data_IF_838448832942
#
_entry.id   IF_838448832942
#
_cell.length_a   1.000
_cell.length_b   1.000
_cell.length_c   1.000
_cell.angle_alpha   90.00
_cell.angle_beta   90.00
_cell.angle_gamma   90.00
#
_symmetry.space_group_name_H-M   'P 1'
#
loop_
_entity.id
_entity.type
_entity.pdbx_description
1 polymer ?
#
# COMPACT_ATOMS: atom_id res chain seq x y z
N UNK A 1 -9.19 4.58 -34.58
CA UNK A 1 -9.62 5.72 -33.56
C UNK A 1 -10.27 4.90 -32.96
N UNK A 2 -10.28 5.05 -30.93
CA UNK A 2 -10.91 4.12 -30.02
C UNK A 2 -12.36 4.37 -30.51
N UNK A 3 -13.05 5.84 -30.79
CA UNK A 3 -14.58 6.37 -31.40
C UNK A 3 -15.23 5.15 -32.02
N UNK A 4 -14.12 4.59 -32.99
CA UNK A 4 -14.87 3.63 -34.33
C UNK A 4 -15.66 2.59 -33.72
N UNK A 5 -15.14 1.81 -32.66
CA UNK A 5 -15.32 0.76 -31.50
C UNK A 5 -16.85 1.64 -30.88
N UNK A 6 -17.17 2.61 -30.70
CA UNK A 6 -18.62 3.03 -29.75
C UNK A 6 -17.66 3.73 -28.52
N UNK A 7 -16.86 3.46 -28.56
CA UNK A 7 -15.90 4.05 -27.12
C UNK A 7 -15.92 5.44 -27.16
N UNK A 8 -16.16 6.01 -25.85
CA UNK A 8 -15.90 8.05 -25.68
C UNK A 8 -15.26 7.87 -24.92
N UNK A 9 -14.21 9.00 -24.82
CA UNK A 9 -13.32 9.84 -24.34
C UNK A 9 -13.42 10.14 -23.05
N UNK A 10 -13.19 10.21 -21.85
CA UNK A 10 -13.84 10.08 -20.18
C UNK A 10 -12.45 11.00 -20.07
N UNK A 11 -11.27 11.38 -19.99
CA UNK A 11 -10.42 11.55 -19.96
C UNK A 11 -10.87 12.82 -18.75
N UNK A 12 -10.20 12.99 -17.67
CA UNK A 12 -10.53 14.07 -16.64
C UNK A 12 -9.25 15.39 -16.39
N UNK A 13 -8.42 15.15 -17.23
CA UNK A 13 -7.62 16.43 -17.54
C UNK A 13 -7.19 16.72 -18.90
N UNK A 14 -6.64 18.07 -19.46
CA UNK A 14 -5.95 18.60 -20.57
C UNK A 14 -5.18 17.94 -21.04
N UNK A 15 -4.92 17.71 -22.26
CA UNK A 15 -3.40 17.09 -23.01
C UNK A 15 -2.35 17.71 -22.16
N UNK A 16 -2.25 19.24 -22.26
CA UNK A 16 -0.80 19.39 -21.43
C UNK A 16 -0.30 18.89 -20.58
N UNK A 17 -1.13 18.27 -19.62
CA UNK A 17 -1.21 17.16 -18.17
C UNK A 17 -0.17 16.32 -18.93
N UNK A 18 -1.27 15.54 -19.63
CA UNK A 18 -0.34 14.24 -19.86
C UNK A 18 -1.39 13.91 -21.82
N UNK A 19 -0.23 12.65 -22.38
CA UNK A 19 -0.93 12.58 -23.39
C UNK A 19 -1.66 10.86 -23.05
N UNK A 20 -1.91 10.62 -22.29
CA UNK A 20 -2.94 9.61 -21.81
C UNK A 20 -4.45 9.65 -22.19
N UNK A 21 -4.59 9.12 -23.16
CA UNK A 21 -6.15 9.05 -23.20
C UNK A 21 -7.04 7.96 -22.55
N UNK A 22 -8.03 7.92 -21.07
CA UNK A 22 -9.13 6.80 -20.63
C UNK A 22 -10.43 7.21 -21.51
N UNK A 23 -11.28 6.30 -22.13
CA UNK A 23 -11.82 5.26 -22.81
C UNK A 23 -12.73 4.63 -22.45
N UNK A 24 -14.04 4.91 -22.45
CA UNK A 24 -15.37 4.12 -21.99
C UNK A 24 -16.08 3.37 -23.15
N UNK A 25 -16.61 1.87 -23.26
CA UNK A 25 -17.44 1.68 -23.53
C UNK A 25 -18.88 1.45 -23.27
N UNK A 26 -19.36 1.82 -22.46
CA UNK A 26 -20.53 2.52 -21.68
C UNK A 26 -21.25 3.44 -22.45
N UNK A 27 -22.69 2.76 -22.38
CA UNK A 27 -23.71 3.33 -23.38
C UNK A 27 -23.91 4.89 -22.86
N UNK A 28 -23.98 5.13 -21.66
CA UNK A 28 -23.28 6.23 -20.50
C UNK A 28 -22.39 6.24 -19.76
N UNK A 29 -21.30 7.35 -20.27
CA UNK A 29 -19.82 7.16 -19.78
C UNK A 29 -19.98 8.58 -18.96
N UNK A 30 -21.20 8.98 -18.36
CA UNK A 30 -21.46 9.90 -17.19
C UNK A 30 -20.33 9.23 -16.20
N UNK A 31 -21.26 8.43 -15.69
CA UNK A 31 -20.85 7.88 -14.23
C UNK A 31 -19.03 7.36 -14.26
N UNK A 32 -18.32 6.83 -15.14
CA UNK A 32 -17.49 6.62 -15.53
C UNK A 32 -16.24 7.76 -15.46
N UNK A 33 -16.57 9.05 -16.02
CA UNK A 33 -15.86 9.93 -16.29
C UNK A 33 -16.07 10.83 -14.78
N UNK A 34 -17.16 10.46 -14.11
CA UNK A 34 -17.36 11.21 -12.81
C UNK A 34 -16.16 10.28 -11.83
N UNK A 35 -16.52 9.26 -11.84
CA UNK A 35 -15.75 8.56 -11.00
C UNK A 35 -14.06 8.71 -11.20
N UNK A 36 -13.45 8.71 -12.64
CA UNK A 36 -12.38 9.06 -13.32
C UNK A 36 -11.88 10.21 -12.49
N UNK A 37 -12.78 11.70 -12.73
CA UNK A 37 -12.43 13.01 -12.45
C UNK A 37 -12.08 12.89 -10.49
N UNK A 38 -12.93 11.48 -9.77
CA UNK A 38 -13.17 11.93 -8.74
C UNK A 38 -11.65 11.30 -7.87
N UNK A 39 -11.42 9.94 -8.47
CA UNK A 39 -9.77 9.40 -8.31
C UNK A 39 -8.86 10.49 -8.97
N UNK A 40 -8.72 11.20 -9.74
CA UNK A 40 -8.10 12.15 -10.25
C UNK A 40 -7.41 13.18 -9.21
N UNK A 41 -8.74 13.22 -8.72
CA UNK A 41 -8.74 14.63 -7.75
C UNK A 41 -8.14 14.67 -6.54
N UNK A 42 -8.49 13.02 -6.04
CA UNK A 42 -8.01 12.32 -4.76
C UNK A 42 -6.59 11.95 -5.03
N UNK A 43 -5.99 12.57 -6.03
CA UNK A 43 -4.80 12.12 -6.17
C UNK A 43 -4.54 10.30 -6.47
N UNK A 44 -5.24 9.69 -6.63
CA UNK A 44 -5.34 8.15 -6.54
C UNK A 44 -4.98 7.63 -8.26
N UNK A 45 -5.23 8.28 -8.89
CA UNK A 45 -4.52 8.16 -10.37
C UNK A 45 -3.75 9.41 -10.42
N UNK A 46 -2.42 8.94 -10.86
CA UNK A 46 -1.11 10.08 -11.12
C UNK A 46 -0.56 10.27 -12.46
N UNK A 47 -0.23 10.57 -13.24
CA UNK A 47 0.30 10.61 -14.95
C UNK A 47 1.66 10.88 -15.05
N UNK A 48 2.59 10.56 -13.83
CA UNK A 48 4.04 10.70 -14.26
C UNK A 48 4.17 9.77 -15.36
N UNK A 49 5.34 10.64 -16.73
CA UNK A 49 5.79 10.52 -17.82
C UNK A 49 4.69 9.21 -18.49
N UNK A 50 3.47 10.15 -18.56
CA UNK A 50 2.33 9.29 -19.52
C UNK A 50 1.76 7.70 -19.52
N UNK A 51 2.39 7.74 -17.77
CA UNK A 51 1.91 6.14 -17.47
C UNK A 51 0.92 6.40 -16.44
N UNK A 52 -0.57 5.84 -16.29
CA UNK A 52 -1.36 6.15 -15.32
C UNK A 52 -1.00 5.18 -14.53
N UNK A 53 -0.22 5.70 -13.01
CA UNK A 53 -0.14 4.87 -11.88
C UNK A 53 -1.46 5.14 -11.02
N UNK A 54 -1.51 4.15 -10.69
CA UNK A 54 -2.15 4.09 -9.35
C UNK A 54 -1.65 4.30 -8.11
N UNK A 55 -1.69 5.28 -7.68
CA UNK A 55 -1.02 5.43 -6.75
C UNK A 55 -0.64 4.38 -5.25
N UNK A 56 -0.30 3.63 -5.58
CA UNK A 56 -0.01 2.76 -4.30
C UNK A 56 0.89 2.95 -3.73
N UNK A 57 0.41 3.87 -2.44
CA UNK A 57 1.36 4.30 -1.45
C UNK A 57 1.34 3.67 -0.65
N UNK A 58 1.20 2.08 -0.62
CA UNK A 58 1.85 1.00 0.12
C UNK A 58 3.24 0.62 -0.36
N UNK A 59 3.90 1.34 -1.42
CA UNK A 59 5.47 0.86 -1.53
C UNK A 59 5.83 2.35 -0.81
N UNK A 60 5.11 3.35 -0.63
CA UNK A 60 6.46 4.01 0.42
C UNK A 60 6.14 3.76 1.97
N UNK A 61 4.89 2.97 2.40
CA UNK A 61 4.87 2.50 3.77
C UNK A 61 5.98 1.48 3.53
N UNK A 62 5.83 0.54 2.84
CA UNK A 62 6.82 -0.64 2.94
C UNK A 62 8.59 -0.09 3.27
N UNK A 63 8.57 1.39 2.72
CA UNK A 63 10.09 1.34 2.08
C UNK A 63 10.59 2.37 3.17
N UNK A 64 9.27 3.13 4.00
CA UNK A 64 9.75 3.67 5.37
C UNK A 64 9.80 2.84 6.61
N UNK A 65 9.05 1.97 6.09
CA UNK A 65 8.98 0.62 7.63
C UNK A 65 10.28 -0.21 7.66
N UNK A 66 10.34 -0.64 6.72
CA UNK A 66 11.93 -1.04 6.32
C UNK A 66 12.88 -0.31 6.61
N UNK A 67 13.30 0.90 6.39
CA UNK A 67 14.08 2.12 6.66
C UNK A 67 14.43 1.81 8.08
N UNK A 68 13.19 1.87 8.61
CA UNK A 68 12.65 2.25 9.86
C UNK A 68 13.31 1.03 11.42
N UNK A 69 13.09 -0.10 10.38
CA UNK A 69 13.97 -1.45 10.64
C UNK A 69 15.45 -1.54 10.42
N UNK A 70 15.60 -1.11 10.00
CA UNK A 70 17.06 -1.09 9.64
C UNK A 70 18.17 -0.30 10.27
N UNK A 71 17.71 0.99 10.28
CA UNK A 71 17.94 2.27 11.15
C UNK A 71 17.86 2.00 12.30
N UNK A 72 17.05 0.93 13.02
CA UNK A 72 17.09 1.07 14.33
C UNK A 72 18.03 0.89 15.43
N UNK A 73 18.53 1.55 16.18
CA UNK A 73 19.78 1.46 16.90
C UNK A 73 19.79 0.36 18.10
N UNK A 74 18.59 0.01 18.44
CA UNK A 74 17.94 -1.08 19.17
C UNK A 74 18.81 -2.55 18.62
N UNK A 75 19.22 -3.14 19.30
CA UNK A 75 18.95 -4.62 19.25
C UNK A 75 17.84 -5.47 18.30
N UNK A 76 17.98 -6.53 18.54
CA UNK A 76 17.21 -7.90 17.47
C UNK A 76 16.15 -7.90 18.37
N UNK A 77 15.52 -7.41 19.66
CA UNK A 77 14.22 -7.14 20.40
C UNK A 77 13.34 -5.89 19.77
N UNK A 78 14.24 -4.94 20.18
CA UNK A 78 13.58 -3.57 19.55
C UNK A 78 13.24 -3.80 18.20
N UNK A 79 13.84 -4.27 16.88
CA UNK A 79 13.32 -4.65 15.66
C UNK A 79 12.07 -6.05 15.86
N UNK A 80 12.14 -6.93 16.64
CA UNK A 80 10.80 -7.74 17.13
C UNK A 80 9.53 -6.98 17.32
N UNK A 81 10.17 -5.87 18.55
CA UNK A 81 8.68 -5.18 19.13
C UNK A 81 8.27 -4.43 17.57
N UNK A 82 8.48 -3.61 16.83
CA UNK A 82 8.40 -2.87 16.10
C UNK A 82 7.33 -3.56 14.95
N UNK A 83 8.70 -4.84 14.31
CA UNK A 83 7.58 -5.43 13.62
C UNK A 83 6.69 -6.16 14.05
N UNK A 84 6.39 -6.80 15.37
CA UNK A 84 5.27 -6.86 15.87
C UNK A 84 4.16 -6.08 15.66
N UNK A 85 4.28 -5.31 15.70
CA UNK A 85 2.90 -4.04 15.62
C UNK A 85 2.17 -4.49 14.44
N UNK A 86 2.82 -4.78 13.27
CA UNK A 86 1.71 -4.86 11.91
C UNK A 86 2.01 -6.87 11.78
N UNK A 87 2.75 -7.69 12.59
CA UNK A 87 3.02 -9.06 12.37
C UNK A 87 1.72 -9.85 11.84
N UNK A 88 0.89 -9.52 12.45
CA UNK A 88 -0.87 -10.56 12.57
C UNK A 88 -1.51 -10.21 11.25
N UNK A 89 -1.60 -8.58 11.24
CA UNK A 89 -2.05 -8.03 9.93
C UNK A 89 -1.73 -8.17 8.85
N UNK A 90 -0.54 -8.63 8.28
CA UNK A 90 0.04 -9.45 7.09
C UNK A 90 0.24 -10.51 7.12
N UNK A 91 0.18 -10.92 5.36
CA UNK A 91 0.40 -12.41 5.30
C UNK A 91 2.23 -12.35 5.32
N UNK A 92 2.64 -13.67 5.95
CA UNK A 92 4.15 -14.00 5.97
C UNK A 92 5.04 -13.65 4.87
N UNK A 93 4.35 -13.89 3.68
CA UNK A 93 5.25 -13.69 2.33
C UNK A 93 5.07 -12.17 2.06
N UNK A 94 4.03 -11.37 2.20
CA UNK A 94 4.49 -9.83 2.53
C UNK A 94 5.23 -9.06 3.07
N UNK A 95 4.95 -9.44 4.43
CA UNK A 95 6.10 -9.57 5.31
C UNK A 95 7.37 -9.90 4.81
N UNK A 96 7.75 -10.81 4.27
CA UNK A 96 9.24 -11.08 4.13
C UNK A 96 9.74 -10.73 2.60
N UNK A 97 8.78 -10.81 1.72
CA UNK A 97 9.44 -10.28 0.76
C UNK A 97 9.45 -8.48 0.33
N UNK A 98 8.50 -7.78 1.30
CA UNK A 98 8.64 -6.13 1.09
C UNK A 98 9.37 -5.85 2.12
N UNK A 99 9.34 -6.50 3.45
CA UNK A 99 10.94 -6.09 4.27
C UNK A 99 12.13 -6.93 4.11
N UNK A 100 12.33 -7.90 3.54
CA UNK A 100 13.04 -8.72 3.42
C UNK A 100 13.94 -9.20 4.92
N UNK A 101 13.31 -9.33 5.73
CA UNK A 101 13.34 -9.95 6.56
C UNK A 101 14.04 -11.23 7.07
N UNK A 102 14.39 -11.97 7.97
CA UNK A 102 14.73 -13.26 8.40
C UNK A 102 13.17 -13.93 8.56
N UNK A 103 12.76 -15.10 8.20
CA UNK A 103 11.80 -16.15 8.84
C UNK A 103 11.70 -16.39 10.22
N UNK A 104 12.84 -16.39 10.75
CA UNK A 104 13.34 -16.79 12.58
C UNK A 104 12.49 -15.08 13.34
N UNK A 105 12.61 -14.00 12.29
CA UNK A 105 12.28 -12.52 12.87
C UNK A 105 11.09 -12.46 13.01
N UNK A 106 10.68 -12.73 11.91
CA UNK A 106 9.06 -12.92 11.69
C UNK A 106 8.01 -13.84 12.96
N UNK A 107 8.59 -14.92 12.77
CA UNK A 107 8.04 -16.08 13.85
C UNK A 107 8.00 -15.32 15.48
N UNK A 108 9.52 -14.80 15.83
CA UNK A 108 9.64 -14.02 16.86
C UNK A 108 8.53 -12.96 17.03
N UNK A 109 8.37 -12.07 16.12
CA UNK A 109 7.44 -11.14 16.10
C UNK A 109 6.51 -10.93 16.25
N UNK A 110 5.50 -12.56 15.53
CA UNK A 110 4.21 -13.06 15.55
C UNK A 110 4.38 -13.22 17.20
N UNK A 111 5.13 -13.96 18.03
CA UNK A 111 4.56 -14.64 18.97
C UNK A 111 4.66 -13.87 19.76
N UNK A 112 5.63 -12.34 19.82
CA UNK A 112 5.81 -11.22 20.78
C UNK A 112 4.07 -10.69 20.56
N UNK A 113 3.91 -10.52 19.59
CA UNK A 113 2.71 -10.10 19.49
C UNK A 113 1.83 -10.51 19.70
N UNK A 114 1.51 -11.62 19.95
CA UNK A 114 -0.16 -12.64 20.56
C UNK A 114 0.71 -12.72 22.01
N UNK A 115 1.47 -12.85 22.60
CA UNK A 115 2.05 -12.71 24.06
C UNK A 115 1.99 -10.98 24.58
N UNK A 116 1.85 -10.52 23.88
CA UNK A 116 1.98 -8.51 24.41
C UNK A 116 0.46 -7.76 23.96
N UNK A 117 -0.25 -8.20 23.02
CA UNK A 117 -1.06 -7.51 22.35
C UNK A 117 -2.51 -7.28 23.58
N UNK A 118 -3.17 -6.62 23.63
CA UNK A 118 -4.74 -6.25 24.00
C UNK A 118 -5.09 -7.71 24.41
N UNK A 119 -5.36 -8.35 25.68
CA UNK A 119 -5.92 -9.39 25.84
C UNK A 119 -4.75 -10.04 26.22
N UNK A 120 -3.49 -10.25 25.95
CA UNK A 120 -2.43 -11.59 26.55
C UNK A 120 -2.65 -11.42 28.04
N UNK A 121 -2.54 -12.59 28.41
CA UNK A 121 -1.82 -12.90 30.09
C UNK A 121 -1.29 -11.67 30.89
N UNK A 122 -1.60 -10.98 31.26
CA UNK A 122 -0.21 -9.97 31.77
C UNK A 122 0.68 -10.79 32.63
N UNK A 123 2.02 -10.10 31.97
CA UNK A 123 3.29 -11.02 33.26
C UNK A 123 3.34 -10.61 34.59
N UNK A 124 2.55 -11.31 35.81
CA UNK A 124 2.86 -10.92 36.82
C UNK A 124 4.50 -11.16 37.15
N UNK A 125 4.82 -9.74 37.62
CA UNK A 125 6.21 -9.21 38.27
C UNK A 125 6.09 -10.63 39.43
N UNK A 126 6.81 -11.30 39.70
CA UNK A 126 7.58 -11.85 41.22
C UNK A 126 7.04 -10.68 41.83
N UNK A 127 7.12 -10.71 43.06
CA UNK A 127 6.75 -10.43 44.44
C UNK A 127 8.55 -10.18 44.91
#
# INVERSE_FOLDING_TARGET
MLIACGCTNVTPFEKKESNIEFWSRAMDPSADKETLLNLYNAGLICLKNNTPIIIDKSMNFWESFKSTLDNNRRDIDGKIRILSIIAENFRYNDLRKKLQVSPNTINSARKYARLNSPGAIAIVKPK
#
